data_IF_511909008577
#
_entry.id   IF_511909008577
#
_cell.length_a   1.000
_cell.length_b   1.000
_cell.length_c   1.000
_cell.angle_alpha   90.00
_cell.angle_beta   90.00
_cell.angle_gamma   90.00
#
_symmetry.space_group_name_H-M   'P 1'
#
loop_
_entity.id
_entity.type
_entity.pdbx_description
1 polymer ?
#
# COMPACT_ATOMS: atom_id res chain seq x y z
N UNK A 1 10.99 6.34 -30.25
CA UNK A 1 9.67 7.05 -31.19
C UNK A 1 8.99 6.11 -30.11
N UNK A 2 7.57 7.20 -29.33
CA UNK A 2 6.63 6.62 -28.96
C UNK A 2 5.07 7.82 -29.18
N UNK A 3 4.80 7.48 -30.28
CA UNK A 3 4.11 8.77 -30.76
C UNK A 3 2.40 7.83 -30.55
N UNK A 4 1.68 8.50 -29.58
CA UNK A 4 -0.13 8.15 -30.28
C UNK A 4 -0.78 9.38 -29.10
N UNK A 5 -1.68 9.69 -30.15
CA UNK A 5 -2.50 10.91 -29.53
C UNK A 5 -2.75 12.48 -30.18
N UNK A 6 -3.16 12.37 -31.35
CA UNK A 6 -4.05 13.97 -31.75
C UNK A 6 -4.83 14.11 -31.17
N UNK A 7 -4.11 15.52 -30.48
CA UNK A 7 -5.05 16.55 -30.12
C UNK A 7 -4.16 17.80 -29.81
N UNK A 8 -4.55 19.44 -30.18
CA UNK A 8 -3.70 20.87 -29.84
C UNK A 8 -3.33 21.09 -28.86
N UNK A 9 -3.44 19.79 -27.98
CA UNK A 9 -2.38 20.43 -26.48
C UNK A 9 -1.22 20.23 -26.70
N UNK A 10 -0.78 21.81 -25.94
CA UNK A 10 1.10 21.45 -25.22
C UNK A 10 1.31 20.82 -24.44
N UNK A 11 2.08 19.48 -24.38
CA UNK A 11 2.78 18.96 -22.85
C UNK A 11 2.21 19.71 -21.81
N UNK A 12 2.82 21.18 -21.75
CA UNK A 12 2.16 22.29 -20.43
C UNK A 12 0.76 22.29 -20.54
N UNK A 13 -0.12 22.14 -21.22
CA UNK A 13 -1.61 21.87 -21.47
C UNK A 13 -1.97 20.71 -20.42
N UNK A 14 -1.33 19.40 -20.95
CA UNK A 14 -1.19 18.20 -20.73
C UNK A 14 -1.27 18.14 -18.76
N UNK A 15 0.03 18.25 -18.38
CA UNK A 15 0.73 18.66 -16.91
C UNK A 15 0.08 19.72 -16.62
N UNK A 16 -0.58 20.94 -16.89
CA UNK A 16 -1.89 21.52 -16.24
C UNK A 16 -2.91 20.88 -15.83
N UNK A 17 -3.16 20.47 -16.79
CA UNK A 17 -4.89 19.65 -16.93
C UNK A 17 -5.07 18.62 -16.17
N UNK A 18 -3.83 17.47 -16.14
CA UNK A 18 -3.50 16.41 -15.32
C UNK A 18 -2.78 15.91 -14.48
N UNK A 19 -1.78 16.95 -14.25
CA UNK A 19 -0.77 17.10 -13.09
C UNK A 19 -1.20 17.30 -12.09
N UNK A 20 -2.87 17.03 -11.38
CA UNK A 20 -3.55 17.37 -9.98
C UNK A 20 -4.21 16.06 -9.87
N UNK A 21 -3.73 15.47 -8.46
CA UNK A 21 -3.83 14.24 -8.01
C UNK A 21 -5.41 13.91 -7.95
N UNK A 22 -6.69 14.65 -8.57
CA UNK A 22 -8.12 14.94 -9.02
C UNK A 22 -8.42 14.47 -10.35
N UNK A 23 -7.46 14.78 -11.70
CA UNK A 23 -7.76 14.93 -12.41
C UNK A 23 -7.71 13.64 -13.08
N UNK A 24 -7.32 12.84 -12.99
CA UNK A 24 -7.45 10.99 -13.72
C UNK A 24 -8.11 10.44 -12.11
N UNK A 25 -9.54 10.23 -11.99
CA UNK A 25 -10.23 9.05 -11.73
C UNK A 25 -10.51 8.00 -12.79
N UNK A 26 -9.85 6.85 -12.15
CA UNK A 26 -9.93 5.62 -12.42
C UNK A 26 -11.80 5.15 -12.88
N UNK A 27 -12.23 4.66 -14.03
CA UNK A 27 -13.71 4.77 -14.52
C UNK A 27 -14.15 3.25 -13.60
N UNK A 28 -14.73 3.13 -12.70
CA UNK A 28 -15.35 1.71 -12.52
C UNK A 28 -14.26 1.82 -11.04
N UNK A 29 -13.25 2.61 -10.52
CA UNK A 29 -12.80 2.62 -9.63
C UNK A 29 -11.82 2.10 -9.44
N UNK A 30 -10.86 2.27 -8.32
CA UNK A 30 -9.30 1.52 -8.58
C UNK A 30 -9.32 0.49 -7.84
N UNK A 31 -10.31 -0.05 -7.15
CA UNK A 31 -10.24 -1.33 -6.81
C UNK A 31 -10.26 -2.95 -8.67
N UNK A 32 -10.51 -2.18 -9.44
CA UNK A 32 -10.23 -2.98 -10.78
C UNK A 32 -9.10 -2.98 -11.17
N UNK A 33 -8.08 -2.01 -10.87
CA UNK A 33 -6.96 -2.31 -11.04
C UNK A 33 -6.13 -3.32 -9.56
N UNK A 34 -6.56 -2.99 -9.02
CA UNK A 34 -5.72 -4.16 -7.88
C UNK A 34 -6.56 -5.42 -7.87
N UNK A 35 -7.67 -5.59 -7.96
CA UNK A 35 -8.31 -6.85 -8.55
C UNK A 35 -7.37 -7.62 -9.87
N UNK A 36 -7.72 -7.19 -10.67
CA UNK A 36 -6.67 -7.31 -12.04
C UNK A 36 -5.14 -7.76 -11.41
N UNK A 37 -4.50 -7.27 -10.85
CA UNK A 37 -3.26 -7.56 -9.79
C UNK A 37 -3.36 -8.87 -9.23
N UNK A 38 -4.08 -8.91 -8.87
CA UNK A 38 -4.35 -9.87 -7.67
C UNK A 38 -4.42 -11.21 -7.92
N UNK A 39 -5.16 -11.57 -9.54
CA UNK A 39 -5.09 -12.43 -10.13
C UNK A 39 -3.71 -12.86 -10.51
N UNK A 40 -2.50 -12.41 -10.75
CA UNK A 40 -1.22 -12.71 -11.10
C UNK A 40 -0.33 -13.33 -9.58
N UNK A 41 -1.19 -12.79 -8.73
CA UNK A 41 -0.19 -13.36 -7.23
C UNK A 41 -1.52 -14.19 -6.45
N UNK A 42 -0.15 -15.29 -5.55
CA UNK A 42 -1.13 -15.83 -4.52
C UNK A 42 -1.64 -14.79 -3.23
N UNK A 43 -2.55 -14.69 -2.86
CA UNK A 43 -3.36 -13.50 -1.75
C UNK A 43 -3.61 -14.64 -0.45
N UNK A 44 -3.63 -14.64 0.64
CA UNK A 44 -4.13 -15.12 1.84
C UNK A 44 -5.22 -13.72 2.19
N UNK A 45 -5.92 -13.93 2.23
CA UNK A 45 -7.03 -13.31 2.59
C UNK A 45 -7.05 -13.51 4.37
N UNK A 46 -7.65 -12.71 5.13
CA UNK A 46 -7.91 -13.10 6.80
C UNK A 46 -7.12 -13.61 7.17
N UNK A 47 -5.53 -13.54 6.80
CA UNK A 47 -4.34 -14.04 7.40
C UNK A 47 -3.62 -12.38 8.28
N UNK A 48 -4.22 -11.95 9.51
CA UNK A 48 -3.58 -11.17 9.91
C UNK A 48 -2.76 -11.75 10.49
N UNK A 49 -1.11 -10.96 10.04
CA UNK A 49 0.23 -10.74 10.90
C UNK A 49 0.01 -10.61 12.04
N UNK A 50 0.73 -11.11 13.00
CA UNK A 50 1.37 -11.10 14.31
C UNK A 50 2.80 -10.62 14.62
N UNK A 51 3.36 -11.79 14.12
CA UNK A 51 4.70 -11.59 14.22
C UNK A 51 5.38 -11.74 13.00
N UNK A 52 6.64 -11.37 13.05
CA UNK A 52 7.68 -11.25 11.78
C UNK A 52 9.33 -11.50 12.58
N UNK A 53 9.77 -12.87 12.57
CA UNK A 53 11.14 -13.39 13.03
C UNK A 53 12.09 -13.24 11.97
N UNK A 54 12.83 -12.64 11.84
CA UNK A 54 13.66 -12.72 10.77
C UNK A 54 15.44 -13.36 11.21
N UNK A 55 15.78 -14.00 10.89
CA UNK A 55 17.29 -15.22 10.67
C UNK A 55 18.24 -14.67 9.75
N UNK A 56 19.05 -15.05 9.77
CA UNK A 56 20.48 -15.18 8.84
C UNK A 56 20.10 -15.02 7.33
N UNK A 57 18.88 -16.59 7.75
CA UNK A 57 19.04 -17.15 5.73
C UNK A 57 17.89 -17.32 5.69
N UNK A 58 16.40 -16.57 7.12
CA UNK A 58 14.79 -17.15 6.49
C UNK A 58 14.48 -15.97 7.83
N UNK A 59 12.93 -15.66 7.52
CA UNK A 59 12.24 -15.09 7.68
C UNK A 59 10.96 -15.83 7.79
N UNK A 60 10.43 -15.69 9.73
CA UNK A 60 9.07 -16.85 9.85
C UNK A 60 7.75 -15.54 9.68
N UNK A 61 6.69 -15.77 9.30
CA UNK A 61 5.45 -14.06 9.11
C UNK A 61 4.62 -15.26 9.98
N UNK A 62 4.39 -14.92 11.14
CA UNK A 62 2.85 -15.52 11.87
C UNK A 62 1.87 -14.98 11.75
N UNK A 63 0.83 -15.72 11.91
CA UNK A 63 -0.51 -15.33 11.58
C UNK A 63 -1.48 -15.58 12.92
N UNK A 64 -2.33 -15.57 13.08
CA UNK A 64 -3.17 -16.42 14.30
C UNK A 64 -3.82 -17.58 14.04
N UNK A 65 -3.37 -18.14 12.99
CA UNK A 65 -3.85 -19.40 12.12
C UNK A 65 -2.61 -20.31 12.14
N UNK A 66 -1.72 -19.43 11.38
CA UNK A 66 -0.82 -20.59 10.87
C UNK A 66 1.01 -19.61 10.78
N UNK A 67 1.57 -19.94 9.82
CA UNK A 67 2.86 -19.83 9.89
C UNK A 67 3.48 -19.96 8.26
N UNK A 68 4.28 -18.34 7.53
CA UNK A 68 4.42 -18.88 6.67
C UNK A 68 6.57 -18.39 6.56
N UNK A 69 7.34 -19.47 5.69
CA UNK A 69 8.49 -19.58 5.69
C UNK A 69 9.08 -18.39 4.41
N UNK A 70 9.52 -17.77 4.61
CA UNK A 70 10.33 -17.18 3.00
C UNK A 70 11.75 -16.64 3.54
N UNK A 71 12.65 -16.67 2.42
CA UNK A 71 13.55 -15.62 2.08
C UNK A 71 13.76 -14.88 2.46
N UNK A 72 12.79 -13.93 2.61
CA UNK A 72 12.72 -12.37 2.51
C UNK A 72 11.24 -11.90 2.67
N UNK A 73 10.97 -10.71 3.66
CA UNK A 73 9.66 -10.64 3.62
C UNK A 73 9.22 -8.58 3.64
N UNK A 74 8.76 -8.34 2.46
CA UNK A 74 8.23 -6.97 2.34
C UNK A 74 6.94 -6.46 3.03
N UNK A 75 7.02 -5.66 4.12
CA UNK A 75 6.07 -5.09 4.75
C UNK A 75 5.56 -4.01 4.15
N UNK A 76 4.34 -3.72 3.54
CA UNK A 76 3.39 -3.03 2.96
C UNK A 76 2.21 -2.45 4.01
N UNK A 77 1.94 -2.76 4.83
CA UNK A 77 1.17 -2.19 5.59
C UNK A 77 1.25 -0.90 6.08
N UNK A 78 0.48 -0.16 6.13
CA UNK A 78 0.63 1.75 6.88
C UNK A 78 1.54 1.79 7.66
N UNK A 79 2.43 2.77 8.02
CA UNK A 79 3.49 2.82 9.33
C UNK A 79 3.24 2.32 10.57
N UNK A 80 2.26 3.08 10.95
CA UNK A 80 1.22 3.36 12.21
C UNK A 80 1.00 2.19 12.61
N UNK A 81 0.23 1.14 11.78
CA UNK A 81 -0.34 -0.31 11.77
C UNK A 81 0.98 -1.37 11.80
N UNK A 82 2.09 -1.14 11.91
CA UNK A 82 3.61 -1.86 12.21
C UNK A 82 3.13 -2.15 13.77
N UNK A 83 3.11 -1.34 14.75
CA UNK A 83 2.71 -1.42 16.62
C UNK A 83 2.43 -2.63 16.78
N UNK A 84 1.18 -3.23 15.51
CA UNK A 84 0.29 -4.42 15.95
C UNK A 84 0.92 -5.55 15.84
N UNK A 85 2.28 -5.60 14.89
CA UNK A 85 3.41 -6.68 14.71
C UNK A 85 4.71 -6.66 15.66
N UNK A 86 4.94 -8.00 16.43
CA UNK A 86 6.07 -8.09 17.04
C UNK A 86 7.10 -8.23 15.99
N UNK A 87 7.59 -7.74 15.95
CA UNK A 87 9.29 -7.85 15.19
C UNK A 87 10.39 -8.19 16.08
N UNK A 88 11.02 -9.62 15.48
CA UNK A 88 12.43 -10.24 15.62
C UNK A 88 13.38 -10.44 15.29
N UNK A 89 14.96 -9.78 15.49
CA UNK A 89 14.79 -8.56 16.10
C UNK A 89 14.07 -7.69 16.16
N UNK A 90 13.89 -6.58 16.98
CA UNK A 90 13.17 -5.07 16.96
C UNK A 90 13.75 -4.43 15.71
N UNK A 91 12.48 -3.88 15.40
CA UNK A 91 12.73 -2.26 14.45
C UNK A 91 13.51 -1.45 14.72
N UNK A 92 14.47 -1.37 14.06
CA UNK A 92 15.69 -0.20 14.36
C UNK A 92 15.02 1.05 15.05
N UNK A 93 15.61 1.57 16.00
CA UNK A 93 14.78 2.88 17.27
C UNK A 93 14.47 3.92 15.84
N UNK A 94 14.75 4.18 14.91
CA UNK A 94 14.43 5.65 14.16
C UNK A 94 13.10 5.11 13.94
N UNK A 95 13.18 4.49 12.88
CA UNK A 95 12.06 3.74 12.11
C UNK A 95 10.72 2.84 13.64
N UNK A 96 11.26 2.81 14.35
CA UNK A 96 10.05 2.36 15.75
C UNK A 96 9.66 3.90 15.94
N UNK A 97 10.54 4.57 16.37
CA UNK A 97 10.08 6.17 16.36
C UNK A 97 8.92 7.09 15.76
N UNK A 98 9.63 6.39 14.32
CA UNK A 98 8.62 7.46 13.20
C UNK A 98 7.05 6.97 13.32
N UNK A 99 7.09 5.53 13.26
CA UNK A 99 6.08 4.74 13.23
C UNK A 99 4.79 4.99 14.98
N UNK A 100 5.55 5.52 16.03
CA UNK A 100 4.44 5.76 16.74
C UNK A 100 3.84 6.98 16.99
N UNK A 101 4.43 7.63 16.41
CA UNK A 101 4.13 9.38 16.11
C UNK A 101 2.92 9.62 15.63
N UNK A 102 1.81 10.16 15.83
CA UNK A 102 0.28 9.71 15.42
C UNK A 102 0.37 10.57 13.79
N UNK A 103 0.52 10.09 12.97
CA UNK A 103 -0.08 10.13 11.44
C UNK A 103 -1.30 10.03 10.85
N UNK A 104 -2.04 9.58 12.22
CA UNK A 104 -2.86 9.23 11.88
C UNK A 104 -4.46 10.34 11.77
N UNK A 105 -4.01 11.41 11.53
CA UNK A 105 -4.80 12.77 11.26
C UNK A 105 -5.32 13.01 9.61
N UNK A 106 -4.67 12.29 8.49
CA UNK A 106 -4.49 12.46 7.55
C UNK A 106 -5.24 11.69 6.38
N UNK A 107 -6.41 10.60 6.78
CA UNK A 107 -6.73 9.74 6.25
C UNK A 107 -8.53 9.62 6.80
N UNK A 108 -8.93 10.52 7.00
CA UNK A 108 -10.83 10.57 7.40
C UNK A 108 -10.77 10.62 6.14
N UNK A 109 -11.47 10.14 5.27
CA UNK A 109 -12.26 10.07 3.95
C UNK A 109 -13.42 10.19 4.24
N UNK A 110 -13.60 11.45 4.10
CA UNK A 110 -15.01 12.20 4.25
C UNK A 110 -15.37 11.78 2.82
N UNK A 111 -16.16 10.96 2.57
CA UNK A 111 -17.55 10.41 1.32
C UNK A 111 -18.67 11.01 1.54
N UNK A 112 -18.64 12.22 1.88
CA UNK A 112 -19.85 12.88 1.55
C UNK A 112 -20.36 12.64 0.03
N UNK A 113 -21.05 11.55 0.27
CA UNK A 113 -21.63 11.74 -1.02
C UNK A 113 -22.78 11.90 -1.07
N UNK A 114 -23.08 13.37 -1.54
CA UNK A 114 -23.97 14.12 -1.79
C UNK A 114 -24.89 13.49 -3.01
N UNK A 115 -26.01 13.49 -2.16
CA UNK A 115 -27.36 12.38 -3.06
C UNK A 115 -27.72 13.55 -3.94
N UNK A 116 -28.07 13.00 -5.41
CA UNK A 116 -28.81 13.71 -6.30
C UNK A 116 -29.07 15.54 -6.44
#
# INVERSE_FOLDING_TARGET
MLASGSENGTLADMLSRYGHGQSLLMQGGLHRLTSALADWVDIGFNQTVTAIEESESHAIVKTKASFYRARQVIVTIPPVLTTSIEFTPPLESDFAQFTSTDFLFALHYLFSIERF
#
